data_IF_209683922212
#
_entry.id   IF_209683922212
#
_cell.length_a   1.000
_cell.length_b   1.000
_cell.length_c   1.000
_cell.angle_alpha   90.00
_cell.angle_beta   90.00
_cell.angle_gamma   90.00
#
_symmetry.space_group_name_H-M   'P 1'
#
loop_
_entity.id
_entity.type
_entity.pdbx_description
1 polymer ?
#
# COMPACT_ATOMS: atom_id res chain seq x y z
N UNK A 1 15.10 -6.10 6.47
CA UNK A 1 15.19 -5.78 5.33
C UNK A 1 15.14 -7.17 4.26
N UNK A 2 13.59 -7.78 3.36
CA UNK A 2 13.51 -8.21 2.44
C UNK A 2 12.01 -8.60 2.58
N UNK A 3 11.26 -7.39 1.80
CA UNK A 3 10.38 -6.95 1.53
C UNK A 3 9.63 -7.33 -0.07
N UNK A 4 9.68 -9.20 -0.21
CA UNK A 4 9.03 -9.26 -1.43
C UNK A 4 7.90 -10.66 -0.99
N UNK A 5 6.85 -9.60 -1.46
CA UNK A 5 5.84 -10.45 -2.23
C UNK A 5 4.04 -9.45 -2.07
N UNK A 6 5.17 -8.41 -2.96
CA UNK A 6 3.53 -7.45 -3.70
C UNK A 6 3.12 -8.35 -4.98
N UNK A 7 2.17 -8.12 -5.65
CA UNK A 7 2.00 -8.03 -6.30
C UNK A 7 3.25 -8.56 -7.82
N UNK A 8 2.85 -9.17 -8.56
CA UNK A 8 4.23 -9.80 -9.48
C UNK A 8 4.00 -8.27 -10.13
N UNK A 9 4.95 -7.25 -9.82
CA UNK A 9 5.23 -6.50 -11.14
C UNK A 9 6.06 -6.80 -12.18
N UNK A 10 4.91 -6.72 -13.19
CA UNK A 10 6.18 -7.13 -14.60
C UNK A 10 6.90 -5.77 -14.73
N UNK A 11 7.92 -6.50 -14.87
CA UNK A 11 9.27 -5.42 -15.29
C UNK A 11 9.71 -5.10 -16.74
N UNK A 12 8.83 -5.98 -17.15
CA UNK A 12 9.40 -5.70 -18.67
C UNK A 12 8.28 -4.76 -19.30
N UNK A 13 7.50 -4.29 -18.30
CA UNK A 13 6.69 -2.99 -18.44
C UNK A 13 6.99 -1.63 -18.77
N UNK A 14 7.19 -1.04 -20.53
CA UNK A 14 8.45 -0.29 -20.46
C UNK A 14 8.17 1.66 -19.61
N UNK A 15 8.97 1.87 -18.85
CA UNK A 15 8.93 3.05 -17.87
C UNK A 15 9.14 4.25 -18.51
N UNK A 16 9.34 3.99 -20.11
CA UNK A 16 9.87 5.29 -20.67
C UNK A 16 8.95 6.00 -21.71
N UNK A 17 7.41 5.44 -22.02
CA UNK A 17 6.66 5.49 -22.64
C UNK A 17 5.43 5.34 -21.94
N UNK A 18 5.15 5.49 -20.61
CA UNK A 18 3.75 5.27 -19.68
C UNK A 18 2.65 6.48 -19.84
N UNK A 19 3.21 7.68 -19.74
CA UNK A 19 2.10 8.84 -20.06
C UNK A 19 1.27 8.87 -21.52
N UNK A 20 2.30 8.16 -22.49
CA UNK A 20 0.93 8.19 -23.60
C UNK A 20 0.37 6.49 -23.90
N UNK A 21 0.51 5.77 -22.01
CA UNK A 21 -0.35 4.69 -22.92
C UNK A 21 -2.01 4.80 -22.60
N UNK A 22 -2.55 4.77 -23.47
CA UNK A 22 -4.17 5.16 -23.10
C UNK A 22 -4.51 3.53 -22.21
N UNK A 23 -4.78 3.48 -21.10
CA UNK A 23 -5.93 2.23 -20.86
C UNK A 23 -6.69 1.70 -21.65
N UNK A 24 -7.26 1.97 -22.20
CA UNK A 24 -8.66 1.45 -23.12
C UNK A 24 -7.42 0.55 -24.52
N UNK A 25 -6.73 1.41 -25.08
CA UNK A 25 -5.80 0.80 -25.53
C UNK A 25 -4.97 -0.12 -25.08
N UNK A 26 -4.71 -0.77 -23.90
CA UNK A 26 -3.97 -1.87 -23.48
C UNK A 26 -4.93 -2.70 -23.28
N UNK A 27 -6.18 -2.21 -22.95
CA UNK A 27 -7.19 -3.68 -22.73
C UNK A 27 -7.88 -4.60 -24.21
N UNK A 28 -7.28 -3.50 -25.19
CA UNK A 28 -7.57 -4.37 -26.59
C UNK A 28 -5.81 -5.21 -26.73
N UNK A 29 -4.95 -4.91 -26.42
CA UNK A 29 -3.50 -5.64 -26.80
C UNK A 29 -3.24 -6.69 -26.37
N UNK A 30 -3.95 -6.63 -24.69
CA UNK A 30 -3.62 -8.37 -24.17
C UNK A 30 -4.39 -9.24 -24.40
N UNK A 31 -5.16 -9.44 -25.21
CA UNK A 31 -5.88 -10.68 -25.50
C UNK A 31 -5.19 -11.40 -26.38
N UNK A 32 -3.81 -11.08 -27.40
CA UNK A 32 -2.74 -11.91 -28.01
C UNK A 32 -1.89 -12.32 -27.18
N UNK A 33 -1.84 -11.84 -26.36
CA UNK A 33 -0.33 -12.77 -25.06
C UNK A 33 -0.85 -13.86 -24.60
N UNK A 34 0.67 -15.26 -24.48
CA UNK A 34 0.37 -16.36 -24.11
C UNK A 34 0.95 -16.55 -23.54
N UNK A 35 0.87 -16.76 -21.83
CA UNK A 35 1.62 -17.01 -20.60
C UNK A 35 2.99 -17.84 -20.66
N UNK A 36 4.27 -17.51 -20.52
CA UNK A 36 5.18 -18.58 -19.82
C UNK A 36 5.77 -18.11 -18.34
N UNK A 37 5.35 -19.22 -17.62
CA UNK A 37 6.11 -19.28 -16.15
C UNK A 37 7.42 -19.16 -15.47
N UNK A 38 7.73 -18.57 -14.77
CA UNK A 38 8.77 -18.35 -14.49
C UNK A 38 9.15 -18.87 -12.59
N UNK A 39 9.48 -20.04 -12.55
CA UNK A 39 10.01 -20.75 -11.65
C UNK A 39 10.98 -19.71 -10.89
N UNK A 40 10.66 -19.05 -8.91
CA UNK A 40 11.91 -19.05 -8.72
C UNK A 40 11.93 -19.48 -7.25
N UNK A 41 13.34 -19.80 -6.94
CA UNK A 41 13.25 -20.80 -5.76
C UNK A 41 13.24 -19.86 -4.71
N UNK A 42 12.76 -20.23 -3.52
CA UNK A 42 13.21 -19.33 -2.29
C UNK A 42 13.87 -20.09 -1.15
N UNK A 43 15.04 -19.55 -0.91
CA UNK A 43 15.97 -19.70 -0.05
C UNK A 43 15.58 -19.53 1.51
N UNK A 44 15.14 -20.04 2.02
CA UNK A 44 14.72 -20.16 3.51
C UNK A 44 15.92 -19.92 4.26
N UNK A 45 15.97 -19.10 5.36
CA UNK A 45 16.89 -18.15 6.28
C UNK A 45 15.96 -18.39 7.94
N UNK A 46 16.48 -19.20 8.44
CA UNK A 46 16.28 -18.87 9.66
C UNK A 46 16.59 -17.90 10.42
N UNK A 47 15.49 -17.04 11.23
CA UNK A 47 15.49 -16.17 12.05
C UNK A 47 14.94 -16.34 13.30
N UNK A 48 15.51 -15.86 14.01
CA UNK A 48 14.90 -16.20 15.97
C UNK A 48 13.95 -15.44 16.27
N UNK A 49 13.26 -14.48 15.00
CA UNK A 49 12.39 -13.57 15.16
C UNK A 49 10.68 -13.66 15.12
N UNK A 50 10.12 -13.83 15.83
CA UNK A 50 8.09 -14.18 15.20
C UNK A 50 8.00 -13.24 14.33
N UNK A 51 7.28 -13.62 13.20
CA UNK A 51 6.48 -12.86 11.99
C UNK A 51 5.14 -13.01 11.84
N UNK A 52 4.93 -12.00 11.84
CA UNK A 52 3.26 -11.93 11.72
C UNK A 52 2.83 -10.94 10.25
N UNK A 53 2.49 -11.26 9.26
CA UNK A 53 1.79 -11.40 8.23
C UNK A 53 0.42 -11.10 8.16
N UNK A 54 -0.09 -9.72 7.75
CA UNK A 54 -1.22 -9.46 7.77
C UNK A 54 -1.48 -8.22 6.80
N UNK A 55 -2.76 -8.62 5.52
CA UNK A 55 -2.85 -8.45 4.42
C UNK A 55 -3.56 -7.34 4.37
N UNK A 56 -3.64 -6.01 5.05
CA UNK A 56 -4.08 -4.55 5.03
C UNK A 56 -4.93 -4.65 4.06
N UNK A 57 -4.63 -4.65 2.67
CA UNK A 57 -5.39 -4.70 1.17
C UNK A 57 -6.23 -5.95 1.01
N UNK A 58 -7.20 -6.10 2.43
CA UNK A 58 -8.00 -7.28 1.92
C UNK A 58 -9.08 -7.48 1.01
N UNK A 59 -9.85 -8.61 0.75
CA UNK A 59 -11.16 -8.92 0.36
C UNK A 59 -12.04 -8.12 0.31
N UNK A 60 -12.35 -7.53 1.36
CA UNK A 60 -13.44 -6.54 1.48
C UNK A 60 -13.25 -5.12 0.57
N UNK A 61 -11.84 -4.17 0.80
CA UNK A 61 -11.44 -3.37 0.33
C UNK A 61 -11.37 -3.44 -1.67
N UNK A 62 -10.39 -4.14 -1.64
CA UNK A 62 -10.52 -4.99 -3.50
C UNK A 62 -11.90 -4.99 -3.85
N UNK A 63 -13.03 -5.63 -3.05
CA UNK A 63 -14.45 -5.53 -4.01
C UNK A 63 -15.21 -4.64 -3.66
N UNK A 64 -14.87 -3.52 -2.25
CA UNK A 64 -16.29 -2.33 -1.93
C UNK A 64 -15.50 -1.42 -3.01
N UNK A 65 -14.14 -0.95 -2.97
CA UNK A 65 -13.25 0.12 -3.60
C UNK A 65 -12.55 0.00 -4.46
N UNK A 66 -12.08 -1.05 -5.11
CA UNK A 66 -11.34 -1.87 -6.08
C UNK A 66 -12.07 -1.95 -7.30
N UNK A 67 -13.15 -2.93 -7.26
CA UNK A 67 -13.58 -3.89 -8.36
C UNK A 67 -14.99 -2.92 -8.52
N UNK A 68 -15.50 -2.25 -7.49
CA UNK A 68 -16.80 -1.65 -7.61
C UNK A 68 -16.60 -0.61 -8.40
N UNK A 69 -15.50 0.27 -8.28
CA UNK A 69 -15.18 1.04 -9.33
C UNK A 69 -14.50 0.92 -10.69
N UNK A 70 -14.36 -0.26 -10.76
CA UNK A 70 -14.38 -0.97 -12.35
C UNK A 70 -15.07 -1.09 -13.31
N UNK A 71 -15.42 -0.53 -14.56
CA UNK A 71 -16.58 -0.40 -15.08
C UNK A 71 -16.19 -2.20 -15.75
N UNK A 72 -15.55 -2.41 -15.64
CA UNK A 72 -14.65 -3.89 -16.62
C UNK A 72 -14.36 -5.24 -16.18
N UNK A 73 -14.66 -6.50 -16.51
CA UNK A 73 -13.89 -7.13 -15.95
C UNK A 73 -12.72 -7.60 -16.20
N UNK A 74 -11.57 -7.58 -15.01
CA UNK A 74 -10.26 -7.50 -14.56
C UNK A 74 -9.83 -9.05 -15.19
N UNK A 75 -9.45 -9.57 -16.46
CA UNK A 75 -8.64 -10.81 -16.64
C UNK A 75 -7.17 -10.48 -17.44
N UNK A 76 -6.54 -9.63 -16.67
CA UNK A 76 -5.59 -8.96 -17.78
C UNK A 76 -4.20 -9.15 -16.73
N UNK A 77 -3.10 -9.27 -17.46
CA UNK A 77 -1.76 -9.05 -16.80
C UNK A 77 -1.38 -7.89 -16.51
N UNK A 78 -2.11 -7.13 -16.83
CA UNK A 78 -1.90 -5.25 -16.40
C UNK A 78 -2.95 -5.08 -16.12
N UNK A 79 -3.71 -5.65 -15.21
CA UNK A 79 -4.95 -5.27 -14.30
C UNK A 79 -4.65 -4.34 -13.16
N UNK A 80 -3.18 -4.67 -12.56
CA UNK A 80 -2.51 -3.85 -11.32
C UNK A 80 -2.52 -2.11 -12.12
N UNK A 81 -1.51 -1.59 -13.32
CA UNK A 81 -1.68 -0.75 -14.26
C UNK A 81 -3.10 -0.03 -14.03
N UNK A 82 -4.38 -0.61 -14.91
CA UNK A 82 -4.90 0.21 -14.73
C UNK A 82 -5.78 0.33 -13.78
N UNK A 83 -5.85 -0.31 -12.78
CA UNK A 83 -6.45 -0.21 -11.14
C UNK A 83 -5.49 1.18 -10.81
N UNK A 84 -4.12 1.15 -10.67
CA UNK A 84 -3.49 2.18 -10.06
C UNK A 84 -4.01 3.52 -10.27
N UNK A 85 -3.75 3.58 -12.32
CA UNK A 85 -4.32 4.34 -12.94
C UNK A 85 -6.01 5.36 -13.01
N UNK A 86 -6.65 4.58 -13.14
CA UNK A 86 -7.84 4.50 -13.19
C UNK A 86 -8.87 4.38 -11.75
N UNK A 87 -8.39 3.78 -10.60
CA UNK A 87 -8.86 3.99 -9.39
C UNK A 87 -8.46 4.38 -8.52
N UNK A 88 -6.95 4.11 -8.33
CA UNK A 88 -5.86 4.49 -6.75
C UNK A 88 -5.56 5.96 -7.23
N UNK A 89 -5.36 6.28 -8.03
CA UNK A 89 -4.80 7.54 -8.84
C UNK A 89 -5.95 8.81 -8.34
N UNK A 90 -7.15 8.11 -9.14
CA UNK A 90 -8.00 9.27 -8.99
C UNK A 90 -9.23 9.56 -7.40
N UNK A 91 -8.37 7.89 -6.36
CA UNK A 91 -8.74 8.08 -5.30
C UNK A 91 -8.00 9.10 -3.85
N UNK A 92 -6.59 8.89 -4.44
CA UNK A 92 -5.66 9.73 -3.85
C UNK A 92 -5.20 8.71 -2.83
N UNK A 93 -4.25 8.82 -1.96
CA UNK A 93 -3.22 8.32 -0.86
C UNK A 93 -4.20 8.83 0.45
N UNK A 94 -4.40 10.05 0.44
CA UNK A 94 -5.56 10.69 1.68
C UNK A 94 -6.84 10.04 1.69
N UNK A 95 -7.19 9.26 0.75
CA UNK A 95 -8.84 8.88 1.12
C UNK A 95 -8.38 7.48 0.63
N UNK A 96 -7.43 6.28 0.53
CA UNK A 96 -7.07 4.99 0.54
C UNK A 96 -7.34 4.65 1.97
N UNK A 97 -5.97 5.29 2.45
CA UNK A 97 -5.97 5.43 3.94
C UNK A 97 -6.88 5.46 4.68
N UNK A 98 -7.84 6.03 4.57
CA UNK A 98 -9.27 6.25 5.39
C UNK A 98 -10.52 5.04 4.90
N UNK A 99 -9.70 4.64 3.91
CA UNK A 99 -10.81 3.09 3.03
C UNK A 99 -10.46 1.82 3.88
N UNK A 100 -9.22 2.09 4.15
CA UNK A 100 -8.40 0.94 5.21
C UNK A 100 -9.35 0.92 6.31
N UNK A 101 -9.41 2.20 6.86
CA UNK A 101 -10.27 2.23 8.00
C UNK A 101 -11.87 1.47 7.88
N UNK A 102 -12.29 1.77 7.39
CA UNK A 102 -13.92 1.57 6.73
C UNK A 102 -13.69 0.33 6.41
N UNK A 103 -12.76 -0.44 5.62
CA UNK A 103 -12.98 -2.08 4.79
C UNK A 103 -12.27 -3.23 5.47
N UNK A 104 -11.17 -2.57 6.66
CA UNK A 104 -9.99 -3.65 6.91
C UNK A 104 -9.67 -3.79 8.23
N UNK A 105 -11.20 -3.38 8.95
CA UNK A 105 -11.14 -3.06 10.10
C UNK A 105 -10.68 -4.59 10.74
N UNK A 106 -10.80 -6.37 10.20
CA UNK A 106 -10.56 -7.54 10.86
C UNK A 106 -9.41 -7.10 10.13
N UNK A 107 -8.32 -6.95 9.43
CA UNK A 107 -7.07 -7.15 9.56
C UNK A 107 -6.51 -5.81 10.39
N UNK A 108 -6.92 -4.82 9.93
CA UNK A 108 -6.65 -4.10 11.06
C UNK A 108 -6.67 -4.19 12.95
N UNK A 109 -7.73 -4.88 12.62
CA UNK A 109 -7.62 -5.59 14.46
C UNK A 109 -6.85 -6.47 14.49
N UNK A 110 -6.02 -7.52 13.52
CA UNK A 110 -5.01 -8.40 13.75
C UNK A 110 -3.88 -8.02 13.89
N UNK A 111 -3.68 -7.18 13.21
CA UNK A 111 -2.40 -6.33 13.41
C UNK A 111 -2.16 -5.65 14.74
N UNK A 112 -3.23 -4.82 15.10
CA UNK A 112 -3.19 -4.37 16.84
C UNK A 112 -3.36 -5.64 17.66
N UNK A 113 -3.86 -6.72 17.16
CA UNK A 113 -3.46 -7.98 18.82
C UNK A 113 -2.04 -8.33 18.84
N UNK A 114 -1.26 -8.10 17.69
CA UNK A 114 0.27 -8.28 18.28
C UNK A 114 0.41 -7.47 19.20
N UNK A 115 0.07 -6.48 19.70
CA UNK A 115 0.82 -5.44 20.55
C UNK A 115 0.46 -5.64 21.71
N UNK A 116 -0.89 -6.53 22.07
CA UNK A 116 -0.76 -6.97 23.42
C UNK A 116 -0.19 -8.16 23.48
N UNK A 117 0.49 -8.74 23.51
CA UNK A 117 1.15 -9.76 23.26
C UNK A 117 2.71 -9.77 24.32
N UNK A 118 2.54 -9.49 25.86
CA UNK A 118 3.98 -9.11 25.95
C UNK A 118 5.35 -10.05 25.55
N UNK A 119 5.17 -11.27 24.69
CA UNK A 119 6.33 -11.88 24.66
C UNK A 119 6.61 -11.45 23.05
N UNK A 120 5.71 -10.74 22.17
CA UNK A 120 6.05 -10.25 21.18
C UNK A 120 6.91 -8.94 20.80
N UNK A 121 7.15 -8.45 22.47
CA UNK A 121 8.27 -7.20 22.32
C UNK A 121 9.48 -7.82 22.32
N UNK A 122 10.48 -6.78 22.05
CA UNK A 122 10.39 -5.68 21.07
C UNK A 122 9.41 -5.67 19.20
N UNK A 123 8.78 -4.56 19.15
CA UNK A 123 7.81 -4.93 17.92
C UNK A 123 8.54 -4.37 16.72
N UNK A 124 8.70 -4.33 15.81
CA UNK A 124 8.80 -3.91 14.34
C UNK A 124 7.78 -3.89 13.40
N UNK A 125 7.10 -2.96 12.80
CA UNK A 125 6.19 -2.84 11.91
C UNK A 125 6.67 -2.38 10.59
N UNK A 126 6.58 -2.71 9.61
CA UNK A 126 6.99 -2.21 8.50
C UNK A 126 6.07 -2.91 6.63
N UNK A 127 5.91 -1.79 5.87
CA UNK A 127 5.48 -2.46 4.61
C UNK A 127 6.27 -2.55 3.48
N UNK A 128 5.81 -2.23 2.48
CA UNK A 128 6.55 -1.88 1.25
C UNK A 128 7.93 -0.77 1.49
N UNK A 129 7.20 0.37 1.50
CA UNK A 129 7.88 1.77 1.55
C UNK A 129 7.99 2.33 3.41
N UNK A 130 7.36 1.66 4.48
CA UNK A 130 7.40 2.15 5.82
C UNK A 130 6.10 3.63 5.86
N UNK A 131 5.72 3.53 4.96
CA UNK A 131 4.87 5.42 4.88
C UNK A 131 3.45 5.07 5.18
N UNK A 132 2.59 4.12 4.21
CA UNK A 132 1.11 4.41 4.09
C UNK A 132 0.68 3.20 5.35
N UNK A 133 0.10 2.01 5.03
CA UNK A 133 -0.19 0.89 6.16
C UNK A 133 0.82 0.89 7.23
N UNK A 134 2.18 0.95 7.47
CA UNK A 134 2.76 1.39 8.69
C UNK A 134 2.42 2.57 9.15
N UNK A 135 2.25 3.76 8.93
CA UNK A 135 1.74 4.99 9.04
C UNK A 135 0.06 5.01 9.78
N UNK A 136 -0.29 4.34 8.93
CA UNK A 136 -1.56 4.56 9.83
C UNK A 136 -1.67 2.93 11.35
N UNK A 137 -1.30 2.28 11.04
CA UNK A 137 -0.91 1.40 12.06
C UNK A 137 -0.37 1.89 13.62
N UNK A 138 0.83 2.65 12.98
CA UNK A 138 1.34 3.22 13.94
C UNK A 138 0.64 4.53 14.83
N UNK A 139 0.09 5.01 14.09
CA UNK A 139 -1.04 5.82 14.46
C UNK A 139 -2.58 5.56 15.28
N UNK A 140 -2.64 4.25 14.86
CA UNK A 140 -3.91 3.87 15.67
C UNK A 140 -3.13 3.34 17.20
N UNK A 141 -2.21 2.62 17.21
CA UNK A 141 -1.56 2.33 18.27
C UNK A 141 -1.08 3.80 19.22
N UNK A 142 -0.77 4.54 18.49
CA UNK A 142 -0.12 5.87 19.15
C UNK A 142 -1.37 6.67 20.65
N UNK A 143 -2.48 6.65 19.03
CA UNK A 143 -3.87 7.34 19.76
C UNK A 143 -4.77 6.43 20.81
N UNK A 144 -4.29 5.10 20.49
CA UNK A 144 -5.19 3.92 21.90
C UNK A 144 -3.94 4.41 23.31
N UNK A 145 -2.65 4.67 22.70
CA UNK A 145 -1.58 4.71 24.03
C UNK A 145 -2.10 6.45 24.56
N UNK A 146 -2.67 7.05 23.97
CA UNK A 146 -3.08 8.51 24.44
C UNK A 146 -2.37 9.57 24.29
N UNK A 147 -1.19 9.37 22.98
CA UNK A 147 -0.35 10.68 22.50
C UNK A 147 -1.34 11.20 22.05
N UNK A 148 -0.56 12.82 21.74
CA UNK A 148 -1.64 14.00 21.05
C UNK A 148 -1.30 13.76 20.27
N UNK A 149 -2.62 14.51 19.11
CA UNK A 149 -2.85 14.18 18.05
C UNK A 149 -1.66 14.91 16.86
N UNK A 150 -1.02 16.04 17.28
CA UNK A 150 0.03 17.20 16.92
C UNK A 150 1.39 16.13 17.00
N UNK A 151 1.54 15.02 17.70
CA UNK A 151 2.93 14.09 18.19
C UNK A 151 2.84 12.96 17.28
N UNK A 152 1.63 12.86 16.99
CA UNK A 152 1.15 11.36 16.07
C UNK A 152 1.73 11.80 14.44
N UNK A 153 0.78 13.05 14.34
CA UNK A 153 0.83 13.82 13.01
C UNK A 153 2.65 14.12 12.58
N UNK A 154 2.94 14.66 13.77
CA UNK A 154 4.56 15.25 13.33
C UNK A 154 5.33 14.01 13.29
N UNK A 155 5.33 13.06 13.72
CA UNK A 155 6.11 11.45 13.97
C UNK A 155 5.77 11.26 12.49
N UNK A 156 4.84 11.16 11.57
CA UNK A 156 4.35 10.64 10.44
C UNK A 156 5.01 11.83 9.61
N UNK A 157 5.21 12.97 9.33
CA UNK A 157 6.11 13.85 8.78
C UNK A 157 7.46 14.03 8.39
N UNK A 158 8.20 13.23 9.40
CA UNK A 158 9.30 12.60 9.75
C UNK A 158 9.83 11.80 8.49
N UNK A 159 8.66 11.10 8.17
CA UNK A 159 8.65 10.03 7.10
C UNK A 159 9.40 10.36 5.58
N UNK A 160 8.62 11.93 5.10
CA UNK A 160 9.19 12.19 3.78
C UNK A 160 10.51 12.63 4.09
N UNK A 161 11.37 13.15 4.92
CA UNK A 161 12.88 13.38 5.04
C UNK A 161 13.92 11.77 5.10
N UNK A 162 13.04 10.58 5.40
CA UNK A 162 13.28 9.33 5.42
C UNK A 162 13.38 8.74 4.22
N UNK A 163 12.57 9.05 3.50
CA UNK A 163 12.21 8.48 1.85
C UNK A 163 12.83 9.06 1.16
N UNK A 164 13.78 10.39 1.61
CA UNK A 164 14.56 10.93 0.17
C UNK A 164 15.73 10.28 -0.36
N UNK A 165 16.32 9.52 0.25
CA UNK A 165 17.14 8.96 -0.68
C UNK A 165 16.54 7.53 -1.54
N UNK A 166 15.94 7.28 -1.33
CA UNK A 166 14.95 6.35 -2.36
C UNK A 166 13.51 6.98 -3.52
N UNK A 167 13.37 8.48 -3.26
CA UNK A 167 12.40 8.84 -3.53
C UNK A 167 12.47 8.74 -5.35
N UNK A 168 13.33 8.66 -5.96
CA UNK A 168 13.38 8.68 -7.27
C UNK A 168 12.82 7.08 -7.89
N UNK A 169 13.50 6.26 -6.98
CA UNK A 169 13.04 4.88 -7.66
C UNK A 169 11.77 4.62 -7.15
N UNK A 170 11.10 4.89 -6.22
CA UNK A 170 9.72 5.08 -5.67
C UNK A 170 8.96 5.73 -7.11
N UNK A 171 9.62 6.79 -7.20
CA UNK A 171 8.69 7.65 -8.73
C UNK A 171 8.30 6.74 -9.86
N UNK A 172 9.56 5.74 -10.15
CA UNK A 172 9.45 5.22 -11.11
C UNK A 172 8.76 4.34 -10.82
N UNK A 173 8.90 2.99 -9.74
CA UNK A 173 7.79 2.05 -9.20
C UNK A 173 6.05 2.53 -9.37
N UNK A 174 6.04 3.40 -8.83
CA UNK A 174 4.57 3.90 -8.59
C UNK A 174 3.98 4.46 -10.42
N UNK A 175 4.87 4.85 -10.92
CA UNK A 175 4.86 5.24 -12.03
C UNK A 175 4.67 3.75 -13.24
N UNK A 176 5.18 2.75 -13.14
CA UNK A 176 4.89 1.61 -13.70
C UNK A 176 4.03 0.85 -13.36
N UNK A 177 2.94 0.84 -12.14
CA UNK A 177 1.87 0.55 -11.59
C UNK A 177 0.94 1.21 -11.87
N UNK A 178 1.06 2.57 -12.46
CA UNK A 178 -0.25 3.37 -12.78
C UNK A 178 -0.32 4.38 -11.69
N UNK A 179 0.09 4.57 -10.73
CA UNK A 179 0.11 5.32 -9.44
C UNK A 179 0.51 7.08 -10.12
N UNK A 180 0.05 7.31 -9.73
CA UNK A 180 0.36 8.92 -9.35
C UNK A 180 1.33 9.34 -8.41
N UNK A 181 2.20 10.83 -8.60
CA UNK A 181 3.46 11.11 -7.86
C UNK A 181 2.88 11.73 -6.68
N UNK A 182 1.46 11.96 -6.04
CA UNK A 182 1.66 11.96 -4.46
C UNK A 182 1.51 10.54 -3.74
N UNK A 183 1.48 9.31 -4.34
CA UNK A 183 2.06 7.97 -3.69
C UNK A 183 3.29 7.78 -3.23
N UNK A 184 4.24 9.05 -3.75
CA UNK A 184 5.45 8.88 -3.23
C UNK A 184 5.68 10.04 -2.03
N UNK A 185 4.74 10.63 -1.87
CA UNK A 185 4.70 12.18 -0.52
C UNK A 185 3.98 11.22 0.49
N UNK A 186 4.79 12.03 1.35
CA UNK A 186 4.08 12.28 3.05
C UNK A 186 3.50 13.08 3.43
N UNK A 187 2.63 13.76 3.11
CA UNK A 187 2.12 14.96 3.58
C UNK A 187 1.36 14.62 5.16
N UNK A 188 1.69 15.52 6.08
CA UNK A 188 0.67 15.49 7.42
C UNK A 188 -0.80 15.18 7.74
N UNK A 189 -1.20 15.99 6.20
CA UNK A 189 -2.93 15.69 6.12
C UNK A 189 -2.97 14.53 5.97
N UNK A 190 -2.29 13.53 5.54
CA UNK A 190 -2.64 11.85 5.57
C UNK A 190 -3.14 11.64 6.70
N UNK A 191 -1.90 11.71 7.98
CA UNK A 191 -2.17 11.32 8.95
C UNK A 191 -3.47 12.32 10.00
N UNK A 192 -3.33 13.66 9.80
CA UNK A 192 -4.25 14.73 10.86
C UNK A 192 -5.91 14.07 9.66
N UNK A 193 -6.18 13.17 8.78
CA UNK A 193 -7.44 13.03 8.22
C UNK A 193 -7.86 11.88 9.27
N UNK A 194 -6.51 10.37 9.24
CA UNK A 194 -6.89 9.26 9.56
C UNK A 194 -7.18 9.85 11.53
N UNK A 195 -6.16 10.36 12.22
CA UNK A 195 -6.58 10.66 13.53
C UNK A 195 -7.70 11.43 13.98
N UNK A 196 -8.20 12.29 13.12
CA UNK A 196 -9.41 13.52 13.44
C UNK A 196 -10.93 12.21 13.14
N UNK A 197 -10.62 10.94 12.10
CA UNK A 197 -11.67 10.08 11.94
C UNK A 197 -12.28 9.15 13.03
N UNK A 198 -11.12 9.06 13.85
CA UNK A 198 -11.29 8.35 15.30
C UNK A 198 -11.90 8.91 16.10
N UNK A 199 -11.63 9.81 16.57
CA UNK A 199 -11.98 11.34 17.86
C UNK A 199 -13.44 11.90 17.65
N UNK A 200 -14.28 11.78 16.44
CA UNK A 200 -15.42 12.28 16.30
C UNK A 200 -16.52 11.48 16.20
N UNK A 201 -16.43 10.40 16.54
CA UNK A 201 -17.84 9.10 16.76
C UNK A 201 -17.64 8.92 18.20
#
# INVERSE_FOLDING_TARGET
>A
MEGKEGLPIDKTFPTVLIDQLDPVTLLKKDSEFVHNEIEIETVKKETLRRKYRVDIAGKRFQRSCIFASCSFPLKIQKAGYIIGKQVLSKMGVCQMVKEFTIHCQPEIKEALMVFTEPDNFPIEIHCTQGKDRTGMISALVLSIAGVPEEIIVNDYAKTQKGLAPVYQQMLEEVRRIGLSDDFVQAPPQIQLALVKSFVNE
#
